data_IF_548802350027
#
_entry.id   IF_548802350027
#
_cell.length_a   1.000
_cell.length_b   1.000
_cell.length_c   1.000
_cell.angle_alpha   90.00
_cell.angle_beta   90.00
_cell.angle_gamma   90.00
#
_symmetry.space_group_name_H-M   'P 1'
#
loop_
_entity.id
_entity.type
_entity.pdbx_description
1 polymer ?
#
# COMPACT_ATOMS: atom_id res chain seq x y z
N UNK A 1 10.30 5.01 27.03
CA UNK A 1 9.82 3.54 26.29
C UNK A 1 8.70 3.21 27.35
N UNK A 2 7.47 3.28 26.57
CA UNK A 2 6.01 3.08 27.15
C UNK A 2 6.23 2.20 27.92
N UNK A 3 5.28 1.66 29.29
CA UNK A 3 4.59 0.59 29.67
C UNK A 3 3.10 0.61 29.36
N UNK A 4 2.79 -0.36 29.05
CA UNK A 4 0.61 -0.18 28.68
C UNK A 4 0.39 -1.21 29.44
N UNK A 5 -0.54 -1.32 29.95
CA UNK A 5 -1.13 -2.51 31.00
C UNK A 5 -2.32 -2.70 30.50
N UNK A 6 -2.60 -4.27 30.00
CA UNK A 6 -3.95 -4.30 29.38
C UNK A 6 -4.90 -4.60 30.13
N UNK A 7 -6.12 -4.51 29.60
CA UNK A 7 -7.30 -5.23 30.21
C UNK A 7 -7.61 -6.71 29.59
N UNK A 8 -8.08 -7.57 30.81
CA UNK A 8 -8.42 -9.15 29.91
C UNK A 8 -9.14 -8.85 28.46
N UNK A 9 -9.46 -7.94 27.80
CA UNK A 9 -9.95 -8.32 26.55
C UNK A 9 -9.11 -7.28 25.83
N UNK A 10 -8.29 -6.56 26.07
CA UNK A 10 -6.84 -6.80 25.20
C UNK A 10 -5.87 -7.38 25.08
N UNK A 11 -5.92 -8.33 25.78
CA UNK A 11 -4.86 -9.50 25.92
C UNK A 11 -5.50 -10.47 25.30
N UNK A 12 -6.51 -11.16 25.35
CA UNK A 12 -7.34 -11.73 24.25
C UNK A 12 -7.43 -11.61 23.00
N UNK A 13 -7.47 -10.07 22.68
CA UNK A 13 -7.04 -9.66 21.76
C UNK A 13 -5.79 -10.07 20.90
N UNK A 14 -4.76 -9.72 21.36
CA UNK A 14 -3.62 -10.11 21.02
C UNK A 14 -3.39 -11.97 20.83
N UNK A 15 -3.76 -12.97 22.27
CA UNK A 15 -3.84 -13.99 21.87
C UNK A 15 -4.65 -14.50 20.66
N UNK A 16 -5.48 -13.73 20.17
CA UNK A 16 -6.06 -13.94 18.63
C UNK A 16 -5.20 -13.76 17.20
N UNK A 17 -3.95 -13.07 17.75
CA UNK A 17 -3.26 -12.22 16.88
C UNK A 17 -3.54 -11.30 16.35
N UNK A 18 -4.43 -10.59 16.85
CA UNK A 18 -5.53 -9.39 16.35
C UNK A 18 -3.79 -8.10 16.81
N UNK A 19 -3.75 -7.49 15.87
CA UNK A 19 -2.24 -6.29 16.01
C UNK A 19 -3.15 -5.25 16.82
N UNK A 20 -4.24 -4.70 17.12
CA UNK A 20 -4.91 -3.94 17.30
C UNK A 20 -5.62 -3.50 18.64
N UNK A 21 -4.95 -2.62 19.58
CA UNK A 21 -5.73 -2.31 21.04
C UNK A 21 -6.18 -1.02 20.90
N UNK A 22 -7.43 -1.19 21.18
CA UNK A 22 -7.90 -0.02 21.23
C UNK A 22 -8.14 0.75 22.71
N UNK A 23 -8.24 1.68 23.04
CA UNK A 23 -7.87 2.63 23.92
C UNK A 23 -8.63 2.42 25.44
N UNK A 24 -10.07 2.08 25.00
CA UNK A 24 -11.04 1.31 26.28
C UNK A 24 -10.62 -0.12 26.52
N UNK A 25 -9.87 -0.61 26.11
CA UNK A 25 -8.85 -2.14 26.39
C UNK A 25 -7.87 -2.46 27.10
N UNK A 26 -6.95 -0.75 27.07
CA UNK A 26 -5.91 -0.31 28.09
C UNK A 26 -6.71 0.09 29.36
N UNK A 27 -5.92 -0.77 30.40
CA UNK A 27 -6.28 -0.32 31.92
C UNK A 27 -5.25 0.87 32.66
N UNK A 28 -4.13 0.51 32.22
CA UNK A 28 -3.18 1.55 33.09
C UNK A 28 -1.66 1.89 31.87
N UNK A 29 -1.27 3.33 31.55
CA UNK A 29 -0.28 3.64 30.73
C UNK A 29 0.70 4.49 31.82
N UNK A 30 1.73 3.89 31.86
CA UNK A 30 3.19 4.51 32.32
C UNK A 30 4.08 5.19 31.04
N UNK A 31 3.94 6.74 31.14
CA UNK A 31 4.54 7.10 29.17
C UNK A 31 5.10 8.43 29.59
N UNK A 32 6.39 9.03 29.70
CA UNK A 32 6.99 9.81 29.18
C UNK A 32 6.46 10.76 28.51
N UNK A 33 6.68 9.95 27.08
CA UNK A 33 6.17 10.52 25.72
C UNK A 33 4.60 10.34 25.04
N UNK A 34 3.99 9.65 25.83
CA UNK A 34 2.61 9.66 25.09
C UNK A 34 2.64 8.88 23.63
N UNK A 35 3.86 8.88 23.16
CA UNK A 35 4.34 7.92 21.85
C UNK A 35 5.81 6.82 21.81
N UNK A 36 5.24 5.72 21.23
CA UNK A 36 7.00 5.45 21.09
C UNK A 36 6.60 3.97 21.24
N UNK A 37 8.08 3.27 21.46
CA UNK A 37 7.37 1.78 21.93
C UNK A 37 7.24 1.34 22.98
N UNK A 38 5.63 0.34 23.38
CA UNK A 38 6.03 -0.18 24.47
C UNK A 38 5.94 -1.20 24.85
N UNK A 39 6.57 -1.60 26.39
CA UNK A 39 6.41 -2.75 26.62
C UNK A 39 4.81 -3.29 27.29
N UNK A 40 4.30 -4.03 26.86
CA UNK A 40 2.71 -4.40 27.10
C UNK A 40 2.71 -5.56 28.43
N UNK A 41 1.68 -5.44 29.21
CA UNK A 41 1.69 -6.20 30.18
C UNK A 41 0.12 -6.87 30.85
N UNK A 42 0.26 -7.74 31.28
CA UNK A 42 -1.17 -8.16 31.36
C UNK A 42 -1.16 -9.31 32.76
N UNK A 43 -1.91 -9.23 33.91
CA UNK A 43 -1.45 -9.45 35.06
C UNK A 43 -0.14 -9.34 35.67
N UNK A 44 0.97 -8.53 35.21
CA UNK A 44 1.86 -8.33 35.82
C UNK A 44 3.01 -8.91 35.15
N UNK A 45 2.13 -9.94 34.17
CA UNK A 45 3.49 -10.71 32.70
C UNK A 45 3.49 -10.02 31.94
N UNK A 46 4.95 -9.90 31.54
CA UNK A 46 4.96 -9.31 30.02
C UNK A 46 4.16 -10.01 29.20
N UNK A 47 3.82 -9.52 28.21
CA UNK A 47 2.86 -9.80 26.61
C UNK A 47 3.76 -9.89 25.55
N UNK A 48 4.18 -8.77 25.37
CA UNK A 48 5.33 -8.24 24.18
C UNK A 48 5.39 -6.69 24.26
N UNK A 49 5.93 -6.25 22.52
CA UNK A 49 5.66 -5.04 22.30
C UNK A 49 5.45 -4.52 21.48
N UNK A 50 5.18 -3.12 21.12
CA UNK A 50 3.91 -2.88 20.50
C UNK A 50 4.38 -1.11 20.44
N UNK A 51 3.83 -0.47 19.15
CA UNK A 51 3.75 0.87 18.65
C UNK A 51 2.34 1.40 19.65
N UNK A 52 2.94 2.35 21.06
CA UNK A 52 1.83 3.06 21.08
C UNK A 52 1.65 4.54 20.88
N UNK A 53 0.30 5.13 20.44
CA UNK A 53 0.08 6.65 20.25
C UNK A 53 -1.32 6.99 21.00
N UNK A 54 -0.90 7.32 22.52
CA UNK A 54 -2.53 7.53 23.24
C UNK A 54 -3.23 8.83 22.41
N UNK A 55 -3.23 9.58 21.79
CA UNK A 55 -3.72 10.31 21.06
C UNK A 55 -4.97 9.50 20.00
N UNK A 56 -5.03 8.50 19.95
CA UNK A 56 -6.07 7.48 18.83
C UNK A 56 -6.25 6.43 19.82
N UNK A 57 -7.82 6.29 18.74
CA UNK A 57 -8.55 5.41 19.38
C UNK A 57 -7.71 4.10 19.13
N UNK A 58 -7.07 3.72 18.03
CA UNK A 58 -6.15 2.69 18.29
C UNK A 58 -5.06 2.41 18.42
N UNK A 59 -5.21 2.83 20.16
CA UNK A 59 -3.76 3.42 20.67
C UNK A 59 -2.18 2.36 20.77
N UNK A 60 -2.76 1.36 20.84
CA UNK A 60 -1.44 0.12 20.18
C UNK A 60 -1.74 -0.66 19.33
N UNK A 61 -0.39 -0.97 18.60
CA UNK A 61 -0.36 -1.82 17.33
C UNK A 61 0.62 -2.80 18.31
N UNK A 62 0.72 -3.94 18.30
CA UNK A 62 1.66 -4.95 18.50
C UNK A 62 2.51 -5.48 17.53
N UNK A 63 3.47 -5.48 18.45
CA UNK A 63 4.71 -5.98 17.10
C UNK A 63 5.44 -7.36 17.31
N UNK A 64 5.46 -7.60 18.91
CA UNK A 64 5.93 -8.83 19.09
C UNK A 64 5.89 -9.56 20.35
N UNK A 65 5.95 -10.87 20.42
CA UNK A 65 5.50 -11.29 21.63
C UNK A 65 7.13 -11.51 22.52
N UNK A 66 8.35 -11.16 21.88
CA UNK A 66 9.55 -11.24 22.55
C UNK A 66 10.03 -10.55 23.18
N UNK A 67 10.95 -10.46 24.41
CA UNK A 67 11.20 -9.63 25.22
C UNK A 67 12.65 -9.39 23.97
N UNK A 68 12.73 -8.28 23.19
CA UNK A 68 13.45 -7.80 21.80
C UNK A 68 13.69 -6.47 21.55
N UNK A 69 14.80 -5.85 21.54
CA UNK A 69 14.59 -4.65 20.68
C UNK A 69 13.74 -4.39 19.43
N UNK A 70 13.24 -3.07 19.07
CA UNK A 70 12.81 -3.17 18.12
C UNK A 70 13.84 -2.30 16.88
N UNK A 71 14.58 -2.87 16.87
CA UNK A 71 15.93 -2.19 16.07
C UNK A 71 16.37 -2.93 14.47
N UNK A 72 17.02 -2.61 14.11
CA UNK A 72 17.73 -2.96 12.94
C UNK A 72 17.57 -4.77 12.16
N UNK A 73 17.79 -5.40 13.23
CA UNK A 73 17.97 -6.50 13.38
C UNK A 73 16.41 -7.44 13.26
N UNK A 74 15.79 -6.03 14.27
CA UNK A 74 13.85 -6.78 13.99
C UNK A 74 13.50 -6.52 12.61
N UNK A 75 13.71 -5.54 12.14
CA UNK A 75 13.32 -4.99 10.56
C UNK A 75 13.58 -5.64 9.52
N UNK A 76 15.61 -6.66 9.82
CA UNK A 76 15.75 -7.19 8.62
C UNK A 76 14.80 -8.84 8.50
N UNK A 77 15.10 -9.31 10.27
CA UNK A 77 14.38 -10.44 10.50
C UNK A 77 12.39 -10.10 9.59
N UNK A 78 11.71 -9.20 9.95
CA UNK A 78 10.86 -9.35 9.25
C UNK A 78 10.60 -8.93 7.62
N UNK A 79 11.48 -8.07 7.26
CA UNK A 79 11.57 -7.95 5.93
C UNK A 79 12.15 -9.52 5.31
N UNK A 80 13.35 -10.58 5.67
CA UNK A 80 12.99 -11.31 5.20
C UNK A 80 11.81 -12.40 5.20
N UNK A 81 11.22 -12.31 6.53
CA UNK A 81 9.55 -13.12 6.26
C UNK A 81 8.67 -12.56 5.08
N UNK A 82 9.05 -11.26 4.69
CA UNK A 82 8.03 -10.66 3.61
C UNK A 82 8.66 -11.06 2.54
N UNK A 83 9.65 -11.13 2.23
CA UNK A 83 10.40 -11.46 1.06
C UNK A 83 10.12 -13.03 1.00
N UNK A 84 10.15 -14.14 1.53
CA UNK A 84 9.77 -15.16 1.65
C UNK A 84 8.90 -15.92 0.86
N UNK A 85 7.84 -15.27 1.59
CA UNK A 85 6.14 -15.09 1.13
C UNK A 85 5.77 -14.48 -0.18
N UNK A 86 7.41 -13.70 -1.02
CA UNK A 86 6.82 -13.09 -2.00
C UNK A 86 7.71 -13.83 -3.20
N UNK A 87 8.57 -14.64 -2.56
CA UNK A 87 9.59 -15.17 -3.16
C UNK A 87 9.58 -15.50 -4.60
N UNK A 88 8.05 -16.06 -5.16
CA UNK A 88 7.55 -16.09 -6.96
C UNK A 88 6.75 -14.83 -7.44
N UNK A 89 6.74 -13.90 -6.98
CA UNK A 89 6.50 -12.85 -7.45
C UNK A 89 7.77 -11.78 -8.09
N UNK A 90 6.93 -11.36 -9.36
CA UNK A 90 8.43 -9.97 -9.61
C UNK A 90 8.30 -9.20 -9.02
N UNK A 91 9.79 -8.53 -9.18
CA UNK A 91 10.32 -7.28 -8.49
C UNK A 91 9.09 -6.03 -8.58
N UNK A 92 8.13 -6.01 -9.34
CA UNK A 92 7.35 -5.21 -9.18
C UNK A 92 6.22 -5.55 -8.57
N UNK A 93 6.05 -5.43 -6.78
CA UNK A 93 4.91 -5.95 -5.93
C UNK A 93 4.91 -5.05 -4.98
N UNK A 94 3.79 -5.52 -3.95
CA UNK A 94 3.76 -4.59 -2.51
C UNK A 94 4.91 -5.71 -1.85
N UNK A 95 5.99 -5.13 -1.09
CA UNK A 95 6.41 -6.04 -0.49
C UNK A 95 6.53 -5.84 1.32
N UNK A 96 6.35 -5.12 1.82
CA UNK A 96 5.83 -4.90 2.82
C UNK A 96 3.88 -4.67 2.73
N UNK A 97 2.95 -5.15 3.42
CA UNK A 97 1.81 -4.84 3.95
C UNK A 97 1.22 -4.81 5.51
N UNK A 98 1.60 -3.68 6.07
CA UNK A 98 1.68 -3.18 6.85
C UNK A 98 1.16 -4.70 8.25
N UNK A 99 -0.15 -4.64 8.92
CA UNK A 99 -0.55 -5.73 9.88
C UNK A 99 -0.03 -7.04 9.11
N UNK A 100 -0.18 -6.86 7.58
CA UNK A 100 -0.66 -8.70 7.05
C UNK A 100 1.25 -8.90 6.80
N UNK A 101 2.18 -8.18 7.06
CA UNK A 101 3.81 -8.65 7.40
C UNK A 101 3.89 -8.05 8.69
N UNK A 102 3.18 -8.07 9.43
CA UNK A 102 3.16 -7.64 11.39
C UNK A 102 4.12 -6.53 11.27
N UNK A 103 4.16 -5.58 10.75
CA UNK A 103 4.86 -4.40 10.45
C UNK A 103 3.85 -2.88 10.71
N UNK A 104 2.89 -3.11 11.54
CA UNK A 104 1.24 -1.97 10.97
C UNK A 104 1.93 -0.66 11.34
N UNK A 105 1.26 -0.40 10.22
CA UNK A 105 1.45 1.25 9.65
C UNK A 105 3.11 1.56 8.90
N UNK A 106 3.54 0.35 8.36
CA UNK A 106 4.52 -0.05 7.03
C UNK A 106 3.76 -0.28 6.35
N UNK A 107 3.78 0.73 4.74
CA UNK A 107 3.67 -0.04 3.52
C UNK A 107 5.01 0.38 2.87
N UNK A 108 5.75 -0.57 1.95
CA UNK A 108 6.66 -0.42 0.93
C UNK A 108 6.23 -0.96 -0.02
N UNK A 109 6.20 -0.87 -1.29
CA UNK A 109 6.10 -1.09 -2.59
C UNK A 109 7.61 -0.88 -3.39
N UNK A 110 7.54 -1.96 -4.21
CA UNK A 110 8.83 -2.27 -4.90
C UNK A 110 8.45 -2.46 -6.79
N UNK A 111 9.54 -1.44 -7.20
CA UNK A 111 9.37 -0.87 -8.47
C UNK A 111 10.50 -1.14 -8.69
N UNK A 112 10.98 -2.54 -9.44
CA UNK A 112 11.99 -2.80 -9.44
C UNK A 112 13.50 -2.59 -8.36
N UNK A 113 14.15 -1.72 -8.95
CA UNK A 113 14.97 -1.64 -7.88
C UNK A 113 14.97 0.15 -7.24
N UNK A 114 13.51 0.31 -7.38
CA UNK A 114 13.08 1.66 -6.60
C UNK A 114 12.02 1.11 -5.33
N UNK A 115 12.47 1.48 -4.13
CA UNK A 115 11.21 0.92 -3.27
C UNK A 115 10.56 2.60 -2.65
N UNK A 116 9.19 2.20 -2.20
CA UNK A 116 8.15 3.73 -2.30
C UNK A 116 8.23 2.98 -0.82
N UNK A 117 8.11 3.62 0.25
CA UNK A 117 7.80 3.60 1.57
C UNK A 117 6.43 4.42 2.13
N UNK A 118 5.25 4.29 2.79
CA UNK A 118 4.41 5.00 3.36
C UNK A 118 4.68 4.59 5.03
N UNK A 119 4.97 5.22 5.61
CA UNK A 119 4.76 5.18 7.33
C UNK A 119 3.26 6.10 7.51
N UNK A 120 2.40 5.39 8.36
CA UNK A 120 1.35 5.47 8.67
C UNK A 120 0.92 5.57 10.11
N UNK A 121 1.79 5.54 10.79
CA UNK A 121 2.24 5.76 11.73
C UNK A 121 3.11 6.62 13.03
N UNK A 122 2.83 7.27 14.01
CA UNK A 122 3.63 8.67 14.55
C UNK A 122 4.72 7.79 15.22
N UNK A 123 4.71 6.40 16.33
CA UNK A 123 5.41 5.71 16.78
C UNK A 123 6.19 5.30 15.63
N UNK A 124 5.79 4.91 14.60
CA UNK A 124 6.47 3.99 13.72
C UNK A 124 7.85 5.59 13.11
N UNK A 125 7.13 6.42 12.78
CA UNK A 125 7.66 7.60 11.99
C UNK A 125 9.41 7.96 13.00
N UNK A 126 9.14 8.05 14.51
CA UNK A 126 10.39 7.55 14.93
C UNK A 126 11.45 6.77 14.61
N UNK A 127 11.13 5.38 13.86
CA UNK A 127 12.12 4.25 13.95
C UNK A 127 12.04 4.72 12.55
N UNK A 128 11.99 5.43 11.22
CA UNK A 128 11.96 5.91 9.77
C UNK A 128 13.70 5.54 9.72
N UNK A 129 14.55 5.97 10.47
CA UNK A 129 16.09 5.76 9.54
C UNK A 129 16.82 4.40 9.75
N UNK A 130 15.89 3.71 10.92
CA UNK A 130 16.15 2.37 11.20
C UNK A 130 15.56 1.81 10.15
N UNK A 131 14.57 1.91 9.81
CA UNK A 131 13.54 0.98 8.62
C UNK A 131 14.15 1.32 7.51
N UNK A 132 14.79 2.13 7.37
CA UNK A 132 15.34 2.89 5.57
C UNK A 132 17.00 1.64 5.76
N UNK A 133 17.28 2.13 6.76
CA UNK A 133 18.75 0.92 6.89
C UNK A 133 18.51 -0.63 6.81
N UNK A 134 17.47 -1.02 7.23
CA UNK A 134 16.88 -2.12 7.13
C UNK A 134 16.38 -2.50 5.85
N UNK A 135 16.17 -1.55 5.22
CA UNK A 135 15.37 -1.72 3.77
C UNK A 135 16.43 -1.62 3.03
N UNK A 136 17.71 -0.68 2.92
CA UNK A 136 19.31 -0.99 2.23
C UNK A 136 20.03 -2.50 2.43
N UNK A 137 20.06 -2.83 3.55
CA UNK A 137 20.30 -4.05 3.95
C UNK A 137 19.72 -5.40 3.28
N UNK A 138 18.91 -5.29 3.03
CA UNK A 138 17.21 -6.56 2.83
C UNK A 138 17.08 -6.33 1.41
N UNK A 139 17.63 -5.36 0.47
CA UNK A 139 17.23 -5.37 -0.60
C UNK A 139 18.03 -4.91 -1.99
N UNK A 140 18.84 -3.58 -1.33
CA UNK A 140 20.08 -3.46 -2.09
C UNK A 140 19.29 -2.49 -3.22
N UNK A 141 18.77 -1.70 -3.00
CA UNK A 141 18.01 -0.46 -3.62
C UNK A 141 18.77 0.51 -4.33
N UNK A 142 17.96 0.88 -5.27
CA UNK A 142 19.13 2.51 -5.77
C UNK A 142 18.32 3.28 -5.56
N UNK A 143 17.16 3.11 -4.86
CA UNK A 143 15.97 4.51 -4.80
C UNK A 143 15.28 4.39 -3.71
N UNK A 144 15.20 5.06 -2.47
CA UNK A 144 13.85 4.63 -1.30
C UNK A 144 12.84 6.14 -1.55
N UNK A 145 12.06 6.06 -1.71
CA UNK A 145 11.08 7.76 -2.17
C UNK A 145 9.71 7.28 -0.52
N UNK A 146 9.64 7.97 -0.18
CA UNK A 146 8.83 8.42 0.78
C UNK A 146 7.34 9.00 -0.06
N UNK A 147 6.04 8.05 -0.12
CA UNK A 147 4.61 8.04 -0.45
C UNK A 147 3.82 8.66 1.00
N UNK A 148 4.38 9.06 1.99
CA UNK A 148 3.82 9.40 3.15
C UNK A 148 2.69 11.02 3.07
N UNK A 149 2.08 11.02 1.59
CA UNK A 149 1.47 11.86 1.28
C UNK A 149 -0.14 11.97 1.24
N UNK A 150 -0.53 11.48 2.13
CA UNK A 150 -2.47 10.70 2.58
C UNK A 150 -2.97 11.84 1.80
N UNK A 151 -3.80 11.63 1.47
CA UNK A 151 -4.99 12.19 1.60
C UNK A 151 -5.97 12.61 2.45
N UNK A 152 -5.57 11.36 3.49
CA UNK A 152 -6.78 11.62 4.99
C UNK A 152 -4.74 11.26 5.89
N UNK A 153 -4.78 11.96 7.07
CA UNK A 153 -4.04 11.55 8.02
C UNK A 153 -4.33 10.19 8.90
N UNK A 154 -3.73 9.23 8.45
CA UNK A 154 -4.15 8.04 9.13
C UNK A 154 -3.90 7.59 10.53
N UNK A 155 -3.29 8.85 11.15
CA UNK A 155 -2.98 9.14 12.60
C UNK A 155 -2.81 9.90 13.31
N UNK A 156 -3.76 10.83 14.24
CA UNK A 156 -3.02 12.04 14.66
C UNK A 156 -1.87 12.32 14.90
N UNK A 157 -1.58 13.67 14.32
CA UNK A 157 -0.08 13.63 14.83
C UNK A 157 0.89 12.80 13.66
N UNK A 158 0.50 12.44 12.93
CA UNK A 158 1.65 12.14 11.65
C UNK A 158 1.68 13.40 10.64
N UNK A 159 2.55 14.02 10.26
CA UNK A 159 3.18 14.92 9.43
C UNK A 159 2.80 14.11 8.20
N UNK A 160 2.38 14.76 7.03
CA UNK A 160 2.45 14.30 5.60
C UNK A 160 4.07 14.53 5.39
N UNK A 161 4.70 13.32 4.39
CA UNK A 161 5.98 13.87 4.18
C UNK A 161 5.97 12.83 2.43
N UNK A 162 6.85 13.54 1.89
CA UNK A 162 6.94 13.31 0.54
C UNK A 162 8.40 13.81 0.04
N UNK A 163 9.32 12.52 -0.54
CA UNK A 163 10.52 12.72 -0.64
C UNK A 163 11.83 11.81 -0.26
N UNK A 164 12.81 11.62 -1.41
CA UNK A 164 13.77 10.79 -1.46
C UNK A 164 14.72 10.35 0.17
N UNK A 165 14.76 9.97 0.44
CA UNK A 165 15.03 8.56 1.77
C UNK A 165 16.33 8.43 1.27
N UNK A 166 16.51 7.55 0.24
CA UNK A 166 18.02 7.36 -0.30
C UNK A 166 18.21 7.50 -1.88
N UNK A 167 19.52 7.53 -1.98
CA UNK A 167 19.62 7.23 -3.76
C UNK A 167 19.26 8.45 -4.44
N UNK A 168 18.98 8.61 -5.87
CA UNK A 168 18.80 9.40 -6.60
C UNK A 168 17.18 9.42 -6.53
N UNK A 169 16.55 10.80 -7.44
CA UNK A 169 15.20 10.76 -7.86
C UNK A 169 14.55 9.60 -8.45
N UNK A 170 13.29 8.96 -8.11
CA UNK A 170 13.16 8.21 -8.92
C UNK A 170 12.89 8.70 -10.45
N UNK A 171 13.05 7.86 -11.53
CA UNK A 171 12.77 8.16 -12.80
C UNK A 171 11.32 7.54 -13.50
N UNK A 172 10.84 8.23 -14.21
CA UNK A 172 9.30 7.27 -14.76
C UNK A 172 10.13 5.41 -14.93
N UNK A 173 9.47 4.89 -14.84
CA UNK A 173 10.10 3.05 -15.02
C UNK A 173 9.02 2.38 -15.80
N UNK A 174 9.41 1.96 -16.76
CA UNK A 174 8.65 0.87 -17.80
C UNK A 174 8.76 -0.42 -17.21
N UNK A 175 7.55 -1.41 -16.62
CA UNK A 175 7.83 -2.12 -15.75
C UNK A 175 6.50 -3.09 -16.30
N UNK A 176 6.60 -4.50 -15.96
CA UNK A 176 6.08 -5.38 -16.69
C UNK A 176 5.30 -6.17 -15.79
N UNK A 177 3.82 -6.47 -15.98
CA UNK A 177 2.96 -7.01 -15.42
C UNK A 177 2.20 -7.48 -15.94
N UNK A 178 1.98 -9.26 -16.22
CA UNK A 178 1.19 -10.28 -17.00
C UNK A 178 1.68 -9.95 -18.68
N UNK A 179 2.99 -9.48 -18.87
CA UNK A 179 3.42 -9.64 -20.02
C UNK A 179 3.28 -7.80 -20.73
N UNK A 180 2.41 -7.25 -20.11
CA UNK A 180 2.16 -5.67 -20.56
C UNK A 180 3.02 -4.88 -19.72
N UNK A 181 3.83 -4.45 -20.54
CA UNK A 181 4.86 -2.94 -20.10
C UNK A 181 3.74 -1.75 -19.34
N UNK A 182 3.96 -1.10 -18.39
CA UNK A 182 3.27 -0.12 -17.72
C UNK A 182 4.72 0.82 -17.35
N UNK A 183 4.19 1.98 -17.89
CA UNK A 183 4.92 3.67 -17.52
C UNK A 183 4.78 3.69 -15.83
N UNK A 184 5.55 3.90 -14.91
CA UNK A 184 5.06 4.52 -13.64
C UNK A 184 5.88 5.58 -13.31
N UNK A 185 5.25 6.41 -13.17
CA UNK A 185 6.03 7.20 -12.12
C UNK A 185 5.35 7.31 -10.23
N UNK A 186 6.46 7.17 -9.64
CA UNK A 186 6.40 7.15 -8.28
C UNK A 186 6.56 8.53 -7.83
N UNK A 187 6.63 9.26 -8.08
CA UNK A 187 7.14 10.51 -7.91
C UNK A 187 5.32 11.07 -7.56
N UNK A 188 5.27 11.49 -8.93
CA UNK A 188 3.49 12.54 -9.36
C UNK A 188 2.71 11.27 -9.40
N UNK A 189 2.68 9.54 -10.12
CA UNK A 189 1.47 8.73 -9.92
C UNK A 189 0.72 9.04 -8.57
N UNK A 190 -0.78 8.65 -8.94
CA UNK A 190 -1.82 8.33 -7.58
C UNK A 190 -0.79 6.94 -6.39
N UNK A 191 -1.61 7.02 -5.27
CA UNK A 191 -0.87 6.16 -4.50
C UNK A 191 0.37 6.07 -4.37
N UNK A 192 0.98 5.27 -4.51
CA UNK A 192 2.94 5.34 -4.74
C UNK A 192 3.25 5.14 -5.84
N UNK A 193 2.61 5.06 -6.76
CA UNK A 193 2.57 5.11 -8.52
C UNK A 193 1.90 4.05 -9.80
N UNK A 194 1.34 3.45 -8.91
CA UNK A 194 0.70 2.04 -9.66
C UNK A 194 -0.18 1.40 -8.64
N UNK A 195 -1.50 0.70 -9.00
CA UNK A 195 -2.22 0.24 -8.16
C UNK A 195 -1.73 -1.83 -8.30
N UNK A 196 -0.94 -1.88 -7.53
CA UNK A 196 -0.75 -3.34 -7.65
C UNK A 196 -1.32 -4.42 -6.96
N UNK A 197 -2.27 -3.72 -6.14
CA UNK A 197 -3.46 -4.68 -5.08
C UNK A 197 -4.65 -5.04 -6.61
N UNK A 198 -4.49 -4.69 -7.64
CA UNK A 198 -5.45 -5.15 -8.87
C UNK A 198 -4.57 -5.87 -9.28
N UNK A 199 -3.60 -6.72 -9.46
CA UNK A 199 -2.86 -7.73 -10.66
C UNK A 199 -3.83 -8.65 -10.77
N UNK A 200 -4.13 -9.62 -9.59
CA UNK A 200 -4.99 -10.60 -10.26
C UNK A 200 -6.45 -10.30 -10.96
N UNK A 201 -6.80 -9.26 -9.99
CA UNK A 201 -7.99 -8.31 -10.89
C UNK A 201 -7.68 -8.64 -12.37
N UNK A 202 -6.85 -7.49 -12.94
CA UNK A 202 -6.46 -7.71 -14.38
C UNK A 202 -5.95 -8.98 -15.14
N UNK A 203 -5.53 -9.89 -14.44
CA UNK A 203 -5.31 -10.67 -14.49
C UNK A 203 -6.53 -11.69 -15.33
N UNK A 204 -7.27 -11.78 -14.13
CA UNK A 204 -8.67 -12.40 -13.81
C UNK A 204 -9.56 -11.95 -15.36
N UNK A 205 -9.83 -10.85 -15.90
CA UNK A 205 -10.18 -9.87 -16.64
C UNK A 205 -9.67 -10.74 -18.47
N UNK A 206 -8.44 -11.54 -18.30
CA UNK A 206 -8.54 -11.77 -19.80
C UNK A 206 -9.21 -13.34 -19.69
N UNK A 207 -9.72 -13.91 -18.87
CA UNK A 207 -10.48 -14.96 -19.17
C UNK A 207 -11.86 -14.70 -19.96
N UNK A 208 -12.28 -13.41 -20.52
CA UNK A 208 -13.27 -12.85 -20.93
C UNK A 208 -13.20 -12.63 -22.23
N UNK A 209 -12.08 -13.43 -22.83
CA UNK A 209 -11.25 -12.71 -24.05
C UNK A 209 -12.38 -13.40 -25.25
N UNK A 210 -13.45 -14.01 -25.01
CA UNK A 210 -15.06 -14.06 -26.24
C UNK A 210 -15.71 -12.76 -25.55
N UNK A 211 -15.27 -11.71 -25.19
CA UNK A 211 -15.92 -10.92 -25.63
C UNK A 211 -15.63 -9.92 -26.55
N UNK A 212 -16.36 -9.30 -27.51
CA UNK A 212 -15.90 -8.13 -28.74
C UNK A 212 -15.64 -6.96 -28.65
N UNK A 213 -16.10 -6.51 -27.07
CA UNK A 213 -16.29 -4.74 -27.07
C UNK A 213 -16.67 -4.64 -25.42
N UNK A 214 -15.49 -4.15 -25.26
CA UNK A 214 -15.35 -4.19 -23.32
C UNK A 214 -15.61 -2.46 -23.40
N UNK A 215 -15.41 -2.21 -21.44
CA UNK A 215 -15.30 -0.97 -21.28
C UNK A 215 -14.85 -0.88 -19.84
N UNK A 216 -13.88 -0.08 -20.12
CA UNK A 216 -13.25 -0.04 -18.62
C UNK A 216 -13.54 1.48 -18.15
N UNK A 217 -14.32 1.48 -16.82
CA UNK A 217 -14.90 2.85 -15.82
C UNK A 217 -13.86 3.28 -15.39
N UNK A 218 -13.43 4.09 -14.94
CA UNK A 218 -12.39 4.91 -14.10
C UNK A 218 -11.14 4.34 -14.72
N UNK A 219 -10.67 4.31 -15.98
CA UNK A 219 -9.66 3.81 -16.25
C UNK A 219 -8.41 3.85 -15.55
N UNK A 220 -7.74 4.93 -15.58
CA UNK A 220 -6.42 5.50 -14.54
C UNK A 220 -5.81 5.71 -15.70
N UNK A 221 -4.45 4.90 -15.21
CA UNK A 221 -3.45 4.69 -16.79
C UNK A 221 -3.83 3.08 -17.65
N UNK A 222 -4.89 2.84 -17.88
CA UNK A 222 -5.04 1.96 -18.50
C UNK A 222 -5.14 0.31 -18.31
N UNK A 223 -4.73 0.33 -16.76
CA UNK A 223 -4.45 -1.11 -16.09
C UNK A 223 -5.01 -2.47 -16.77
N UNK A 224 -6.32 -2.23 -16.80
CA UNK A 224 -7.51 -3.00 -17.13
C UNK A 224 -7.72 -2.93 -18.51
N UNK A 225 -8.27 -1.56 -18.92
CA UNK A 225 -8.72 -1.42 -20.83
C UNK A 225 -7.14 -2.39 -21.00
N UNK A 226 -5.84 -2.38 -20.99
CA UNK A 226 -4.83 -2.91 -21.66
C UNK A 226 -4.64 -4.35 -21.59
N UNK A 227 -5.23 -5.26 -20.38
CA UNK A 227 -5.35 -6.81 -20.43
C UNK A 227 -6.40 -6.87 -21.19
N UNK A 228 -7.22 -5.91 -20.97
CA UNK A 228 -8.67 -6.07 -22.06
C UNK A 228 -8.41 -6.46 -23.65
N UNK A 229 -7.70 -5.32 -24.07
CA UNK A 229 -7.29 -5.35 -25.18
C UNK A 229 -6.01 -5.86 -25.95
N UNK A 230 -5.19 -6.93 -24.83
CA UNK A 230 -4.26 -7.75 -25.32
C UNK A 230 -4.73 -8.85 -25.58
N UNK A 231 -6.14 -9.44 -25.51
CA UNK A 231 -6.76 -10.10 -25.20
C UNK A 231 -7.76 -10.23 -26.72
N UNK A 232 -7.49 -9.46 -27.75
CA UNK A 232 -8.12 -8.67 -28.76
C UNK A 232 -9.57 -7.96 -28.78
N UNK A 233 -10.25 -7.71 -27.88
CA UNK A 233 -11.35 -6.71 -27.27
C UNK A 233 -10.67 -5.34 -27.99
N UNK A 234 -11.70 -5.03 -28.43
CA UNK A 234 -12.45 -3.73 -28.65
C UNK A 234 -12.37 -2.66 -27.87
N UNK A 235 -11.75 -1.81 -27.04
CA UNK A 235 -11.48 -1.06 -25.83
C UNK A 235 -11.80 0.06 -25.48
N UNK A 236 -12.94 0.72 -24.75
CA UNK A 236 -13.11 1.85 -24.56
C UNK A 236 -12.28 2.26 -22.86
N UNK A 237 -11.69 3.07 -22.82
CA UNK A 237 -10.90 3.52 -21.60
C UNK A 237 -11.52 4.62 -21.20
N UNK A 238 -12.59 4.66 -19.67
CA UNK A 238 -13.15 6.28 -19.23
C UNK A 238 -12.75 6.76 -18.31
N UNK A 239 -12.00 8.28 -18.19
CA UNK A 239 -10.77 8.26 -17.33
C UNK A 239 -11.66 9.92 -17.11
N UNK A 240 -11.49 10.80 -16.09
CA UNK A 240 -12.09 12.13 -15.89
C UNK A 240 -10.63 12.81 -15.97
N UNK A 241 -9.25 12.37 -15.80
CA UNK A 241 -8.35 12.99 -15.61
C UNK A 241 -7.33 12.70 -17.21
N UNK A 242 -7.01 13.82 -17.47
CA UNK A 242 -6.57 13.82 -18.79
C UNK A 242 -4.72 13.33 -18.77
N UNK A 243 -4.34 13.43 -17.35
CA UNK A 243 -3.03 13.32 -17.47
C UNK A 243 -2.99 11.92 -17.67
N UNK A 244 -3.90 11.12 -16.22
CA UNK A 244 -3.76 9.60 -16.58
C UNK A 244 -3.89 8.66 -17.47
N UNK A 245 -5.03 9.52 -18.57
CA UNK A 245 -5.37 8.70 -19.89
C UNK A 245 -3.69 9.33 -20.95
N UNK A 246 -3.04 10.34 -21.01
CA UNK A 246 -1.96 10.58 -21.65
C UNK A 246 -0.89 9.69 -20.95
N UNK A 247 -0.86 9.26 -20.01
CA UNK A 247 -0.01 7.53 -19.16
C UNK A 247 -1.11 6.59 -20.30
N UNK A 248 -2.16 6.28 -19.88
CA UNK A 248 -2.65 5.57 -20.57
C UNK A 248 -2.63 4.77 -22.30
N UNK A 249 -2.84 6.35 -22.82
CA UNK A 249 -2.33 5.82 -24.26
C UNK A 249 -0.58 5.85 -24.31
N UNK A 250 -0.27 6.33 -23.50
CA UNK A 250 2.04 5.90 -23.83
C UNK A 250 1.75 4.31 -23.61
N UNK A 251 0.87 3.65 -22.51
CA UNK A 251 0.94 2.44 -22.36
C UNK A 251 0.50 1.85 -23.51
N UNK A 252 -0.43 1.97 -23.82
CA UNK A 252 -1.23 1.39 -25.29
C UNK A 252 -0.13 1.35 -26.51
N UNK A 253 0.50 2.15 -26.30
CA UNK A 253 1.77 2.43 -27.82
C UNK A 253 2.86 1.57 -27.36
N UNK A 254 3.03 1.78 -25.92
CA UNK A 254 4.56 0.68 -25.84
C UNK A 254 4.18 -0.71 -26.24
N UNK A 255 2.97 -1.28 -25.94
CA UNK A 255 2.27 -2.62 -25.87
C UNK A 255 1.82 -2.80 -27.25
N UNK A 256 1.40 -1.81 -28.20
CA UNK A 256 1.38 -2.16 -29.98
C UNK A 256 -0.02 -2.54 -29.82
N UNK A 257 -1.04 -1.47 -28.68
CA UNK A 257 -2.48 -2.08 -28.40
C UNK A 257 -3.57 -1.17 -28.82
N UNK A 258 -4.25 -1.17 -29.36
CA UNK A 258 -5.36 0.19 -29.64
C UNK A 258 -6.43 0.21 -28.59
N UNK A 259 -6.88 0.98 -28.07
CA UNK A 259 -7.88 1.49 -27.21
C UNK A 259 -8.23 2.90 -27.13
N UNK A 260 -9.34 2.88 -27.24
CA UNK A 260 -9.86 4.32 -27.40
C UNK A 260 -10.30 4.71 -26.11
N UNK A 261 -9.30 6.37 -25.49
CA UNK A 261 -9.58 6.60 -24.29
C UNK A 261 -10.34 7.87 -24.14
N UNK A 262 -11.37 8.03 -23.07
CA UNK A 262 -12.04 9.00 -23.72
C UNK A 262 -12.10 9.91 -21.97
N UNK A 263 -11.91 11.00 -22.26
CA UNK A 263 -12.07 11.79 -21.16
C UNK A 263 -13.83 12.18 -20.50
N UNK A 264 -13.94 11.29 -19.66
CA UNK A 264 -15.65 11.62 -19.27
C UNK A 264 -15.02 11.31 -17.73
N UNK A 265 -16.26 12.26 -17.11
CA UNK A 265 -17.14 11.25 -16.08
C UNK A 265 -17.48 10.29 -16.38
N UNK A 266 -17.49 8.84 -15.27
CA UNK A 266 -17.45 7.61 -15.21
C UNK A 266 -19.41 7.61 -14.78
N UNK A 267 -19.27 8.31 -14.04
CA UNK A 267 -20.82 8.47 -13.37
C UNK A 267 -21.90 8.88 -15.33
N UNK A 268 -21.12 9.57 -15.75
CA UNK A 268 -21.87 10.10 -16.76
C UNK A 268 -22.27 8.88 -18.05
N UNK A 269 -23.30 8.20 -17.90
CA UNK A 269 -23.06 7.35 -19.07
C UNK A 269 -23.64 7.60 -20.38
N UNK A 270 -23.88 8.64 -20.75
CA UNK A 270 -25.05 9.06 -22.27
C UNK A 270 -24.02 9.02 -22.91
N UNK A 271 -24.57 8.59 -24.04
CA UNK A 271 -24.06 8.25 -25.55
C UNK A 271 -22.92 7.34 -25.73
N UNK A 272 -23.15 6.03 -23.77
CA UNK A 272 -21.86 5.22 -24.82
C UNK A 272 -23.18 3.85 -24.85
N UNK A 273 -22.19 2.99 -25.55
CA UNK A 273 -23.13 2.20 -26.46
C UNK A 273 -23.36 0.95 -25.45
N UNK A 274 -23.35 -0.31 -25.94
CA UNK A 274 -24.01 -1.92 -25.43
C UNK A 274 -22.56 -2.29 -25.43
N UNK A 275 -22.10 -2.76 -23.86
CA UNK A 275 -20.83 -3.87 -24.06
C UNK A 275 -20.98 -5.00 -23.35
N UNK A 276 -19.99 -6.00 -24.26
CA UNK A 276 -19.84 -7.58 -23.26
C UNK A 276 -19.42 -7.46 -22.14
N UNK A 277 -18.46 -6.79 -21.72
CA UNK A 277 -17.70 -6.64 -20.21
C UNK A 277 -17.48 -5.14 -19.99
N UNK A 278 -18.18 -5.16 -19.00
CA UNK A 278 -17.56 -3.29 -18.41
C UNK A 278 -17.19 -3.95 -16.64
N UNK A 279 -16.12 -3.24 -16.94
CA UNK A 279 -15.23 -3.18 -15.55
C UNK A 279 -15.43 -1.79 -15.14
N UNK A 280 -15.79 -1.69 -13.56
CA UNK A 280 -15.58 -0.44 -12.73
C UNK A 280 -14.89 -0.79 -11.26
N UNK A 281 -13.92 0.41 -11.55
CA UNK A 281 -12.89 0.68 -10.14
C UNK A 281 -13.07 2.07 -9.51
N UNK A 282 -14.29 2.21 -9.32
CA UNK A 282 -14.49 3.65 -8.87
C UNK A 282 -13.18 3.82 -7.37
N UNK A 283 -13.43 5.08 -7.24
CA UNK A 283 -12.98 5.29 -5.77
C UNK A 283 -13.90 5.30 -4.63
N UNK A 284 -12.86 4.66 -3.54
CA UNK A 284 -13.59 4.92 -2.51
C UNK A 284 -14.82 6.39 -1.63
N UNK A 285 -16.17 5.43 -2.30
CA UNK A 285 -17.21 6.11 -2.07
C UNK A 285 -17.69 7.01 -0.67
N UNK A 286 -16.92 6.07 0.42
CA UNK A 286 -17.14 5.96 1.98
C UNK A 286 -16.21 6.68 2.62
N UNK A 287 -16.01 7.47 2.65
CA UNK A 287 -14.79 8.03 3.60
C UNK A 287 -14.73 8.08 4.75
N UNK A 288 -16.29 7.98 5.51
CA UNK A 288 -16.90 8.17 7.07
C UNK A 288 -17.82 7.14 7.42
N UNK A 289 -17.70 6.30 8.22
CA UNK A 289 -19.77 5.59 8.61
C UNK A 289 -19.92 6.58 9.33
N UNK A 290 -20.94 7.71 9.19
CA UNK A 290 -21.46 8.46 10.50
C UNK A 290 -22.10 6.84 11.44
#
# INVERSE_FOLDING_TARGET
MEIVKLKKRGFEKIERNHLWIFSDEIEEVLSDKGVGIANIFYDDKFVGRGLYNGNTKNSLKFLTYKDEEINLNFFRRRFEFAKLRRKQLSPFRREINSEGDLLPGLIVDRFDKTLVVQVRSVALESLKNIIVDALLESYDPESIYERSDFESLPEDGLSRSKGILYGSMPEIQTLEENGLKFAVDVVNGQKTGFFLDQRESRAFVRNFSGSKRALDLFTYTGGFALNMAATGMNVDGIDISESDLEIAKANATINDLDVNFIKKDAFDLTGLGIYDLVIADPPSLIKKKE
#
